data_IF_459355586394
#
_entry.id   IF_459355586394
#
_cell.length_a   1.000
_cell.length_b   1.000
_cell.length_c   1.000
_cell.angle_alpha   90.00
_cell.angle_beta   90.00
_cell.angle_gamma   90.00
#
_symmetry.space_group_name_H-M   'P 1'
#
loop_
_entity.id
_entity.type
_entity.pdbx_description
1 polymer ?
#
# COMPACT_ATOMS: atom_id res chain seq x y z
N UNK A 1 3.34 -3.61 -12.80
CA UNK A 1 2.84 -2.58 -12.67
C UNK A 1 2.82 -2.90 -10.77
N UNK A 2 3.58 -2.32 -9.99
CA UNK A 2 3.36 -2.19 -8.46
C UNK A 2 1.93 -1.80 -8.24
N UNK A 3 1.02 -2.82 -7.41
CA UNK A 3 -0.63 -3.26 -7.68
C UNK A 3 -0.66 -2.98 -5.66
N UNK A 4 -1.54 -2.18 -5.18
CA UNK A 4 -2.21 -2.48 -3.87
C UNK A 4 -1.96 -3.90 -3.22
N UNK A 5 -2.35 -4.92 -4.94
CA UNK A 5 -2.30 -6.31 -4.15
C UNK A 5 -1.11 -6.83 -3.92
N UNK A 6 0.33 -6.52 -3.93
CA UNK A 6 1.56 -6.46 -3.74
C UNK A 6 1.39 -6.67 -1.56
N UNK A 7 0.52 -5.61 -1.34
CA UNK A 7 0.77 -5.64 0.09
C UNK A 7 -0.36 -7.02 0.24
N UNK A 8 -0.89 -7.98 -0.39
CA UNK A 8 -1.17 -8.79 0.14
C UNK A 8 -0.52 -9.83 1.10
N UNK A 9 1.18 -10.44 0.76
CA UNK A 9 1.73 -10.27 1.30
C UNK A 9 2.25 -9.91 3.25
N UNK A 10 1.85 -8.36 3.18
CA UNK A 10 1.94 -7.71 4.79
C UNK A 10 0.91 -7.85 5.99
N UNK A 11 -0.20 -8.51 4.64
CA UNK A 11 -1.59 -8.90 5.66
C UNK A 11 -1.74 -9.29 7.12
N UNK A 12 -0.48 -10.03 7.85
CA UNK A 12 -0.69 -10.66 8.74
C UNK A 12 -0.01 -9.94 9.90
N UNK A 13 1.05 -8.98 8.96
CA UNK A 13 1.64 -7.85 9.49
C UNK A 13 0.68 -7.06 9.84
N UNK A 14 0.19 -6.59 9.33
CA UNK A 14 -1.01 -5.72 9.19
C UNK A 14 -2.35 -5.61 9.77
N UNK A 15 -3.04 -6.60 9.99
CA UNK A 15 -4.23 -7.44 10.55
C UNK A 15 -3.87 -7.54 11.94
N UNK A 16 -2.66 -7.82 12.69
CA UNK A 16 -2.80 -7.91 13.97
C UNK A 16 -2.27 -7.14 14.58
N UNK A 17 -2.95 -6.50 15.16
CA UNK A 17 -2.67 -5.44 16.52
C UNK A 17 -1.19 -5.22 16.90
N UNK A 18 -0.49 -6.68 17.40
CA UNK A 18 0.64 -6.35 17.91
C UNK A 18 1.40 -8.41 17.49
N UNK A 19 0.68 -9.22 17.32
CA UNK A 19 1.60 -10.59 17.48
C UNK A 19 2.57 -10.55 16.41
N UNK A 20 2.38 -10.36 15.07
CA UNK A 20 3.26 -10.43 14.32
C UNK A 20 4.29 -8.54 14.15
N UNK A 21 5.70 -8.91 15.07
CA UNK A 21 6.33 -8.07 15.23
C UNK A 21 7.51 -7.68 14.15
N UNK A 22 7.17 -8.35 13.08
CA UNK A 22 7.92 -8.64 11.99
C UNK A 22 7.67 -8.73 10.34
N UNK A 23 7.31 -8.28 9.27
CA UNK A 23 6.69 -7.89 7.94
C UNK A 23 7.76 -9.15 7.67
N UNK A 24 7.36 -10.16 6.60
CA UNK A 24 7.90 -11.27 5.78
C UNK A 24 8.44 -10.56 4.43
N UNK A 25 9.74 -11.28 4.04
CA UNK A 25 10.94 -10.21 3.25
C UNK A 25 9.97 -10.13 1.67
N UNK A 26 8.85 -11.13 1.52
CA UNK A 26 8.53 -10.81 -0.01
C UNK A 26 7.44 -9.41 0.45
N UNK A 27 6.79 -8.96 1.71
CA UNK A 27 6.16 -7.82 1.85
C UNK A 27 6.99 -6.55 1.97
N UNK A 28 8.37 -6.54 2.20
CA UNK A 28 9.16 -5.58 2.40
C UNK A 28 9.59 -5.06 1.06
N UNK A 29 9.77 -6.34 0.06
CA UNK A 29 10.58 -6.09 -1.21
C UNK A 29 9.13 -5.62 -2.00
N UNK A 30 7.94 -5.73 -2.13
CA UNK A 30 6.81 -5.16 -2.54
C UNK A 30 6.72 -3.80 -2.03
N UNK A 31 6.07 -4.04 -0.55
CA UNK A 31 5.98 -2.78 -0.35
C UNK A 31 7.29 -1.21 -0.84
N UNK A 32 8.86 -1.64 -0.76
CA UNK A 32 9.50 -1.09 -1.67
C UNK A 32 9.31 -0.40 -2.59
N UNK A 33 8.69 -1.70 -3.72
CA UNK A 33 7.91 -1.58 -5.42
C UNK A 33 6.91 -0.21 -5.30
N UNK A 34 5.83 -0.76 -4.29
CA UNK A 34 5.10 0.37 -4.58
C UNK A 34 5.38 1.81 -4.09
N UNK A 35 6.28 2.06 -3.34
CA UNK A 35 6.96 3.60 -2.93
C UNK A 35 7.83 3.72 -4.27
N UNK A 36 8.77 3.00 -4.35
CA UNK A 36 9.03 3.41 -5.84
C UNK A 36 8.86 4.03 -6.99
N UNK A 37 8.04 3.14 -7.56
CA UNK A 37 6.91 3.12 -8.65
C UNK A 37 5.89 3.67 -8.62
N UNK A 38 4.72 3.61 -7.58
CA UNK A 38 3.82 3.57 -7.60
C UNK A 38 3.25 4.55 -6.01
N UNK A 39 3.66 5.51 -6.01
CA UNK A 39 3.75 6.17 -4.01
C UNK A 39 2.51 7.19 -4.30
N UNK A 40 1.88 7.22 -4.89
CA UNK A 40 0.39 7.45 -5.15
C UNK A 40 -0.55 6.64 -5.07
N UNK A 41 -0.57 5.39 -5.13
CA UNK A 41 -1.29 4.09 -4.60
C UNK A 41 -1.36 3.95 -3.32
N UNK A 42 -0.51 4.54 -1.92
CA UNK A 42 -0.50 4.57 -0.97
C UNK A 42 -1.42 5.47 -0.22
N UNK A 43 -2.14 7.02 -1.03
CA UNK A 43 -2.70 7.72 -0.41
C UNK A 43 -4.50 6.87 -0.26
N UNK A 44 -4.71 5.92 -0.87
CA UNK A 44 -6.15 4.91 -1.24
C UNK A 44 -6.09 4.53 0.15
N UNK A 45 -4.60 3.90 0.85
CA UNK A 45 -4.61 3.48 1.85
C UNK A 45 -4.54 4.19 3.12
N UNK A 46 -3.90 5.54 3.07
CA UNK A 46 -4.51 6.95 4.02
C UNK A 46 -6.01 7.50 4.34
N UNK A 47 -6.54 7.42 2.62
CA UNK A 47 -7.94 7.76 3.00
C UNK A 47 -8.95 6.91 3.63
N UNK A 48 -8.44 5.69 3.66
CA UNK A 48 -9.44 4.73 4.49
C UNK A 48 -10.72 4.51 4.16
N UNK A 49 -10.77 4.37 2.89
CA UNK A 49 -12.04 3.50 2.33
C UNK A 49 -11.23 2.39 1.27
N UNK A 50 -10.62 2.37 0.45
CA UNK A 50 -10.56 1.43 -0.74
C UNK A 50 -9.69 0.38 -0.47
N UNK A 51 -8.45 0.28 0.47
CA UNK A 51 -7.63 -0.71 1.18
C UNK A 51 -8.40 -1.38 1.33
N UNK A 52 -9.07 -1.77 2.40
CA UNK A 52 -9.79 -2.75 3.20
C UNK A 52 -10.55 -3.41 2.33
N UNK A 53 -11.49 -2.91 1.46
CA UNK A 53 -12.33 -3.98 0.43
C UNK A 53 -11.31 -4.38 -0.72
N UNK A 54 -9.83 -3.88 -0.83
CA UNK A 54 -8.99 -4.54 -1.73
C UNK A 54 -8.24 -5.70 -1.29
N UNK A 55 -8.21 -5.58 0.16
CA UNK A 55 -7.64 -6.90 0.85
C UNK A 55 -8.94 -7.83 1.61
N UNK A 56 -8.02 -9.06 1.05
CA UNK A 56 -9.20 -9.90 1.47
C UNK A 56 -9.34 -9.78 3.21
N UNK A 57 -8.59 -9.08 3.90
CA UNK A 57 -8.79 -9.01 5.47
C UNK A 57 -8.48 -7.41 5.79
N UNK A 58 -9.38 -6.94 6.99
CA UNK A 58 -9.11 -5.94 7.41
C UNK A 58 -7.93 -5.16 7.86
N UNK A 59 -7.27 -4.35 7.19
CA UNK A 59 -5.60 -4.18 7.49
C UNK A 59 -5.90 -2.88 8.61
N UNK A 60 -4.71 -2.42 9.30
CA UNK A 60 -4.76 -1.45 10.33
C UNK A 60 -3.61 -0.37 9.26
N UNK A 61 -4.53 0.70 8.89
CA UNK A 61 -3.89 1.66 7.93
C UNK A 61 -2.47 2.40 8.69
N UNK A 62 -2.76 2.35 10.07
CA UNK A 62 -1.55 3.30 10.66
C UNK A 62 -0.71 2.35 11.10
N UNK A 63 -1.04 0.83 11.07
CA UNK A 63 0.53 -0.25 10.81
C UNK A 63 1.32 0.25 9.28
N UNK A 64 0.26 0.09 7.98
CA UNK A 64 0.90 0.86 7.35
C UNK A 64 1.78 1.62 7.10
N UNK A 65 1.35 2.93 7.61
CA UNK A 65 1.88 3.90 7.43
C UNK A 65 3.34 4.66 8.48
N UNK A 66 2.89 3.82 9.79
CA UNK A 66 3.87 3.89 10.47
C UNK A 66 4.82 2.75 10.91
N UNK A 67 4.48 1.41 10.88
CA UNK A 67 4.70 0.69 11.25
C UNK A 67 6.13 -0.31 10.34
N UNK A 68 5.29 -0.50 9.25
CA UNK A 68 5.93 -0.93 7.95
C UNK A 68 6.92 -0.33 7.12
N UNK A 69 6.88 1.30 6.83
CA UNK A 69 8.06 2.29 6.73
C UNK A 69 9.88 1.73 7.88
N UNK A 70 9.31 1.51 8.80
CA UNK A 70 10.50 1.34 9.83
C UNK A 70 10.64 0.16 9.96
N UNK A 71 9.83 -1.21 9.41
CA UNK A 71 10.42 -2.63 9.40
C UNK A 71 10.59 -2.99 8.31
N UNK A 72 10.60 -2.53 7.17
CA UNK A 72 11.36 -2.55 5.72
C UNK A 72 12.39 -1.95 5.70
N UNK A 73 12.45 -0.83 6.46
CA UNK A 73 13.91 0.58 6.54
C UNK A 73 13.49 1.12 4.93
N UNK A 74 12.22 1.23 4.69
CA UNK A 74 12.10 2.01 3.35
C UNK A 74 11.67 3.45 3.23
N UNK A 75 12.09 4.28 2.95
CA UNK A 75 11.35 5.57 3.60
C UNK A 75 9.97 6.32 2.93
N UNK A 76 8.70 6.56 3.60
CA UNK A 76 7.82 7.10 2.87
C UNK A 76 8.13 8.21 2.36
N UNK A 77 6.98 8.46 0.95
CA UNK A 77 7.54 9.64 0.02
C UNK A 77 6.71 10.81 1.01
N UNK A 78 6.94 11.27 1.80
CA UNK A 78 5.80 12.16 2.76
C UNK A 78 5.21 13.36 2.27
N UNK A 79 6.39 13.92 0.87
CA UNK A 79 5.95 15.04 -0.21
C UNK A 79 4.63 14.70 -1.13
N UNK A 80 5.09 13.04 -1.42
CA UNK A 80 3.82 12.74 -2.40
C UNK A 80 2.82 12.19 -1.37
N UNK A 81 2.74 11.85 -0.79
CA UNK A 81 1.71 11.73 0.53
C UNK A 81 1.09 13.10 0.99
N UNK A 82 1.52 14.00 1.18
CA UNK A 82 1.11 15.31 1.39
C UNK A 82 0.01 15.93 0.28
N UNK A 83 0.63 15.55 -1.03
CA UNK A 83 -0.60 15.71 -1.94
C UNK A 83 -1.62 15.11 -1.95
N UNK A 84 -1.64 14.11 -1.20
CA UNK A 84 -2.98 13.11 -1.54
C UNK A 84 -3.95 13.84 -0.50
N UNK A 85 -3.77 14.72 0.28
CA UNK A 85 -4.92 15.83 1.19
C UNK A 85 -5.16 16.91 0.57
N UNK A 86 -4.46 17.29 -0.82
CA UNK A 86 -4.96 18.17 -1.49
C UNK A 86 -5.68 18.05 -3.06
N UNK A 87 -4.80 16.86 -3.19
CA UNK A 87 -5.27 16.28 -4.80
C UNK A 87 -6.02 15.60 -4.66
N UNK A 88 -7.38 15.57 -5.63
CA UNK A 88 -7.77 14.31 -5.90
C UNK A 88 -7.10 13.08 -6.52
N UNK A 89 -7.15 12.04 -5.28
CA UNK A 89 -6.29 10.76 -5.98
C UNK A 89 -7.03 10.25 -7.17
N UNK A 90 -6.69 9.64 -8.02
CA UNK A 90 -6.95 9.31 -9.62
C UNK A 90 -7.32 7.59 -8.81
N UNK A 91 -8.60 7.23 -9.31
CA UNK A 91 -8.96 6.29 -8.50
C UNK A 91 -9.02 4.66 -8.83
N UNK A 92 -8.69 3.88 -8.01
CA UNK A 92 -8.07 2.87 -8.46
C UNK A 92 -8.78 2.24 -9.41
N UNK A 93 -8.64 2.48 -10.73
CA UNK A 93 -9.40 1.76 -11.29
C UNK A 93 -8.70 0.05 -11.47
N UNK A 94 -9.74 -1.00 -11.07
CA UNK A 94 -9.52 -1.85 -11.49
C UNK A 94 -9.84 -1.92 -13.32
N UNK A 95 -8.59 -1.95 -14.05
CA UNK A 95 -8.46 -2.14 -15.21
C UNK A 95 -8.95 -3.38 -15.39
N UNK A 96 -10.00 -4.07 -15.97
CA UNK A 96 -9.74 -5.19 -17.02
C UNK A 96 -8.31 -5.00 -17.55
N UNK A 97 -7.29 -5.39 -18.17
CA UNK A 97 -6.41 -5.62 -19.25
C UNK A 97 -6.93 -5.87 -20.08
N UNK A 98 -7.72 -4.55 -20.82
CA UNK A 98 -8.36 -4.68 -22.52
C UNK A 98 -6.80 -4.35 -23.52
N UNK A 99 -6.44 -5.50 -23.78
CA UNK A 99 -5.35 -5.49 -24.55
C UNK A 99 -5.28 -4.72 -26.07
N UNK A 100 -4.88 -3.65 -25.75
CA UNK A 100 -5.11 -3.07 -26.86
C UNK A 100 -2.97 -3.18 -27.19
N UNK A 101 -3.24 -3.94 -28.65
CA UNK A 101 -1.98 -4.05 -29.35
C UNK A 101 -2.79 -3.85 -30.93
N UNK A 102 -1.95 -3.29 -31.05
CA UNK A 102 -2.80 -2.89 -32.93
C UNK A 102 -2.23 -4.38 -33.71
#
# INVERSE_FOLDING_TARGET
>A
MPSLAGLVSCIDYLNDDYRVSKPMAACCGDFRKLVDEAPICLCHAMKGGDINEMMPEPINAARLMLSLPKACGVPLPLETLAKCKTEPVPPLTTVPFAPTHP
#
